data_IF_179804925658
#
_entry.id   IF_179804925658
#
_cell.length_a   1.000
_cell.length_b   1.000
_cell.length_c   1.000
_cell.angle_alpha   90.00
_cell.angle_beta   90.00
_cell.angle_gamma   90.00
#
_symmetry.space_group_name_H-M   'P 1'
#
loop_
_entity.id
_entity.type
_entity.pdbx_description
1 polymer ?
#
# COMPACT_ATOMS: atom_id res chain seq x y z
N UNK A 1 -7.99 3.32 11.88
CA UNK A 1 -6.92 3.30 10.48
C UNK A 1 -6.15 2.69 9.91
N UNK A 2 -5.49 1.84 10.95
CA UNK A 2 -4.05 0.99 10.31
C UNK A 2 -5.35 -0.40 10.11
N UNK A 3 -5.23 -1.26 9.75
CA UNK A 3 -5.57 -2.46 9.16
C UNK A 3 -5.72 -3.59 10.05
N UNK A 4 -7.13 -4.51 10.21
CA UNK A 4 -7.10 -5.57 10.94
C UNK A 4 -6.07 -6.44 10.59
N UNK A 5 -5.50 -7.63 11.55
CA UNK A 5 -4.50 -8.62 11.13
C UNK A 5 -5.14 -9.77 10.44
N UNK A 6 -6.30 -9.51 10.17
CA UNK A 6 -6.92 -10.88 9.50
C UNK A 6 -7.00 -9.85 8.14
N UNK A 7 -7.15 -8.55 7.74
CA UNK A 7 -6.80 -7.89 6.64
C UNK A 7 -5.85 -7.90 5.85
N UNK A 8 -4.96 -7.53 6.54
CA UNK A 8 -3.35 -7.39 6.47
C UNK A 8 -2.92 -9.49 6.10
N UNK A 9 -3.16 -10.07 6.48
CA UNK A 9 -2.86 -11.42 6.55
C UNK A 9 -3.43 -11.75 5.09
N UNK A 10 -4.77 -11.44 4.46
CA UNK A 10 -5.61 -11.83 3.08
C UNK A 10 -4.37 -11.08 2.57
N UNK A 11 -3.88 -9.83 2.16
CA UNK A 11 -3.22 -9.08 1.80
C UNK A 11 -1.53 -9.70 1.41
N UNK A 12 -1.28 -10.10 2.19
CA UNK A 12 0.07 -10.79 2.62
C UNK A 12 -0.25 -12.32 1.28
N UNK A 13 -1.20 -13.03 1.54
CA UNK A 13 -1.85 -14.26 0.67
C UNK A 13 -2.05 -13.61 -0.65
N UNK A 14 -2.66 -12.69 -0.89
CA UNK A 14 -2.80 -12.35 -2.15
C UNK A 14 -1.79 -11.69 -2.97
N UNK A 15 -0.93 -11.24 -2.37
CA UNK A 15 0.06 -10.23 -2.68
C UNK A 15 1.81 -11.01 -2.77
N UNK A 16 1.05 -12.27 -2.15
CA UNK A 16 2.61 -13.00 -1.74
C UNK A 16 3.63 -13.10 -3.25
N UNK A 17 4.90 -13.44 -3.21
CA UNK A 17 5.38 -13.79 -4.69
C UNK A 17 5.72 -15.50 -4.18
N UNK A 18 5.56 -16.02 -3.04
CA UNK A 18 5.84 -16.90 -3.23
C UNK A 18 5.50 -17.91 -1.51
N UNK A 19 4.91 -18.94 -1.11
CA UNK A 19 4.35 -18.80 -0.03
C UNK A 19 5.30 -18.90 1.30
N UNK A 20 5.31 -18.20 2.41
CA UNK A 20 5.41 -17.38 3.61
C UNK A 20 6.36 -16.01 3.09
N UNK A 21 5.91 -15.28 1.64
CA UNK A 21 6.43 -14.00 1.80
C UNK A 21 5.82 -12.80 2.36
N UNK A 22 6.41 -12.78 2.91
CA UNK A 22 5.67 -11.08 3.95
C UNK A 22 6.00 -9.93 3.66
N UNK A 23 7.35 -10.21 2.91
CA UNK A 23 7.82 -8.72 2.96
C UNK A 23 8.45 -8.63 1.74
N UNK A 24 7.41 -8.85 0.58
CA UNK A 24 7.78 -8.49 -0.82
C UNK A 24 7.22 -7.04 -1.13
N UNK A 25 8.42 -6.51 -2.44
CA UNK A 25 7.68 -4.77 -2.49
C UNK A 25 6.48 -5.09 -3.04
N UNK A 26 5.70 -6.06 -3.47
CA UNK A 26 4.14 -5.97 -3.58
C UNK A 26 3.28 -6.29 -2.63
N UNK A 27 3.69 -6.85 -1.46
CA UNK A 27 3.39 -7.40 -0.08
C UNK A 27 3.06 -5.86 0.52
N UNK A 28 4.17 -4.62 0.45
CA UNK A 28 4.32 -3.91 1.23
C UNK A 28 3.47 -2.97 0.90
N UNK A 29 3.01 -2.51 -0.81
CA UNK A 29 2.54 -1.93 -1.82
C UNK A 29 1.33 -1.77 -1.35
N UNK A 30 0.82 -3.50 -1.60
CA UNK A 30 -0.65 -3.64 -0.94
C UNK A 30 -1.18 -3.20 0.15
N UNK A 31 -0.63 -3.45 1.62
CA UNK A 31 -0.70 -2.78 2.89
C UNK A 31 -0.93 -1.42 2.75
N UNK A 32 0.14 -0.87 2.43
CA UNK A 32 0.44 0.82 2.26
C UNK A 32 -0.93 1.05 1.80
N UNK A 33 -1.18 0.57 0.39
CA UNK A 33 -2.63 1.31 -0.29
C UNK A 33 -3.62 1.03 0.58
N UNK A 34 -3.94 -0.32 1.13
CA UNK A 34 -5.18 -0.22 2.75
C UNK A 34 -5.04 0.59 3.61
N UNK A 35 -3.88 0.93 3.83
CA UNK A 35 -3.73 1.69 4.52
C UNK A 35 -4.05 3.31 4.61
N UNK A 36 -3.51 3.83 3.61
CA UNK A 36 -4.06 5.04 2.79
C UNK A 36 -5.25 5.72 2.53
N UNK A 37 -5.85 4.56 1.90
CA UNK A 37 -7.70 4.46 2.05
C UNK A 37 -8.01 4.37 2.86
N UNK A 38 -7.62 4.17 4.37
CA UNK A 38 -8.52 3.74 5.32
C UNK A 38 -8.27 5.24 5.94
N UNK A 39 -6.70 5.57 6.36
CA UNK A 39 -6.61 6.99 6.60
C UNK A 39 -6.97 8.19 5.90
N UNK A 40 -7.62 7.99 4.28
CA UNK A 40 -8.22 8.95 3.82
C UNK A 40 -9.56 8.92 3.85
N UNK A 41 -10.34 8.23 4.24
CA UNK A 41 -11.80 7.88 4.61
C UNK A 41 -12.04 8.90 6.10
N UNK A 42 -10.70 8.57 6.94
CA UNK A 42 -10.91 9.20 8.21
C UNK A 42 -10.74 11.04 7.95
N UNK A 43 -10.11 11.43 6.84
CA UNK A 43 -10.19 12.63 6.73
C UNK A 43 -11.79 13.40 6.50
N UNK A 44 -12.37 12.43 5.98
CA UNK A 44 -13.78 13.10 5.57
C UNK A 44 -14.53 13.48 6.64
N UNK A 45 -14.25 12.53 7.84
CA UNK A 45 -14.74 13.26 9.46
C UNK A 45 -13.84 13.89 10.30
N UNK A 46 -12.46 13.91 10.13
CA UNK A 46 -11.63 14.62 10.83
C UNK A 46 -10.51 15.51 10.26
N UNK A 47 -11.03 16.57 9.11
CA UNK A 47 -10.24 17.19 8.63
C UNK A 47 -8.94 17.84 8.83
N UNK A 48 -9.19 18.29 10.06
CA UNK A 48 -7.49 19.34 10.78
C UNK A 48 -6.83 17.88 11.99
N UNK A 49 -6.79 16.91 11.17
CA UNK A 49 -5.85 15.70 11.86
C UNK A 49 -4.68 15.85 11.84
N UNK A 50 -3.79 17.07 11.51
CA UNK A 50 -2.62 17.07 10.96
C UNK A 50 -1.44 16.24 11.55
N UNK A 51 -1.85 15.39 12.34
CA UNK A 51 -0.67 14.36 12.62
C UNK A 51 -1.12 12.93 11.90
N UNK A 52 -2.42 13.04 11.57
CA UNK A 52 -2.92 11.75 10.44
C UNK A 52 -2.49 12.09 9.41
N UNK A 53 -2.43 13.64 8.74
CA UNK A 53 -2.16 14.15 7.67
C UNK A 53 -0.45 13.89 6.46
N UNK A 54 0.04 13.77 8.36
CA UNK A 54 1.53 13.76 8.22
C UNK A 54 1.85 12.13 7.53
N UNK A 55 1.24 11.33 8.17
CA UNK A 55 1.30 9.99 8.61
C UNK A 55 0.66 9.46 7.25
N UNK A 56 -0.71 9.71 6.30
CA UNK A 56 -0.64 9.83 5.29
C UNK A 56 0.51 10.43 4.31
N UNK A 57 1.12 11.40 4.15
CA UNK A 57 1.96 11.81 3.30
C UNK A 57 3.21 10.87 3.19
N UNK A 58 3.66 10.09 4.27
CA UNK A 58 4.83 9.37 4.53
C UNK A 58 4.38 7.81 4.10
N UNK A 59 3.00 7.52 4.02
CA UNK A 59 2.95 6.61 3.29
C UNK A 59 2.52 6.44 2.14
N UNK A 60 2.50 7.62 1.50
CA UNK A 60 2.20 7.81 0.06
C UNK A 60 3.82 7.81 -0.37
N UNK A 61 4.17 8.39 -0.04
CA UNK A 61 5.94 8.99 -0.15
C UNK A 61 6.74 7.24 -0.11
N UNK A 62 6.45 6.54 0.71
CA UNK A 62 6.65 5.32 0.82
C UNK A 62 6.57 4.55 -0.20
N UNK A 63 4.73 4.26 -0.53
CA UNK A 63 4.59 3.33 -1.31
C UNK A 63 5.31 4.15 -2.62
N UNK A 64 5.06 4.93 -3.30
CA UNK A 64 5.75 6.00 -4.58
C UNK A 64 7.62 5.21 -4.65
N UNK A 65 7.68 5.07 -3.29
CA UNK A 65 9.51 4.52 -3.32
C UNK A 65 9.72 3.16 -3.86
N UNK A 66 8.50 2.36 -3.48
CA UNK A 66 8.48 0.33 -3.44
C UNK A 66 8.09 0.56 -4.86
N UNK A 67 6.96 1.34 -5.93
CA UNK A 67 6.56 1.26 -6.80
C UNK A 67 7.49 1.31 -7.96
N UNK A 68 8.18 2.65 -7.36
CA UNK A 68 9.95 3.17 -8.57
C UNK A 68 10.89 1.83 -8.33
N UNK A 69 10.99 1.20 -7.25
CA UNK A 69 11.91 -0.03 -7.54
C UNK A 69 11.17 -1.32 -7.75
N UNK A 70 10.22 -1.25 -7.83
CA UNK A 70 9.44 -2.80 -8.84
C UNK A 70 9.57 -2.39 -10.09
N UNK A 71 8.89 -1.19 -10.57
CA UNK A 71 9.46 -0.71 -11.83
C UNK A 71 10.55 -1.42 -12.39
N UNK A 72 11.39 -0.32 -11.79
CA UNK A 72 12.83 -0.36 -11.92
C UNK A 72 13.70 -2.13 -12.12
N UNK A 73 13.04 -2.74 -11.60
CA UNK A 73 13.15 -4.20 -11.27
C UNK A 73 12.83 -4.73 -12.22
N UNK A 74 11.48 -5.14 -12.53
CA UNK A 74 10.81 -5.52 -13.72
C UNK A 74 9.41 -4.66 -13.41
N UNK A 75 9.52 -4.29 -14.36
CA UNK A 75 8.14 -3.25 -15.64
C UNK A 75 6.83 -4.24 -15.71
N UNK A 76 6.93 -5.37 -15.49
CA UNK A 76 5.49 -6.42 -16.06
C UNK A 76 5.29 -6.62 -14.44
N UNK A 77 5.94 -6.52 -13.75
CA UNK A 77 5.28 -6.78 -12.58
C UNK A 77 5.10 -5.33 -11.82
N UNK A 78 5.02 -4.57 -12.38
CA UNK A 78 4.90 -3.08 -11.80
C UNK A 78 3.38 -2.73 -12.37
N UNK A 79 3.87 -3.03 -13.70
CA UNK A 79 2.33 -3.17 -14.25
C UNK A 79 1.02 -3.56 -13.57
N UNK A 80 1.21 -5.01 -13.71
CA UNK A 80 -0.16 -5.65 -12.93
C UNK A 80 0.25 -5.40 -11.46
N UNK A 81 0.85 -5.14 -10.76
CA UNK A 81 0.73 -4.55 -9.72
C UNK A 81 -0.39 -3.32 -9.21
N UNK A 82 -0.15 -2.05 -10.28
CA UNK A 82 -1.09 -0.90 -10.11
C UNK A 82 -2.24 -1.52 -10.71
N UNK A 83 -2.60 -2.78 -11.92
CA UNK A 83 -3.93 -2.67 -12.48
C UNK A 83 -4.84 -3.85 -11.05
N UNK A 84 -3.87 -4.30 -10.38
CA UNK A 84 -4.48 -5.00 -9.08
C UNK A 84 -5.10 -4.44 -8.13
N UNK A 85 -4.47 -3.06 -7.79
CA UNK A 85 -4.62 -2.13 -6.58
C UNK A 85 -5.78 -0.92 -7.03
N UNK A 86 -5.82 -0.71 -8.60
CA UNK A 86 -6.30 0.44 -8.93
C UNK A 86 -5.47 1.57 -8.99
N UNK A 87 -4.50 2.01 -8.95
CA UNK A 87 -3.39 3.10 -8.55
C UNK A 87 -2.60 3.63 -9.70
N UNK A 88 -2.36 4.87 -9.69
CA UNK A 88 -2.28 5.81 -10.87
C UNK A 88 -0.57 6.10 -10.04
N UNK A 89 0.64 5.57 -11.06
CA UNK A 89 1.71 6.23 -10.52
C UNK A 89 2.64 5.83 -11.50
#
# INVERSE_FOLDING_TARGET
MSITAERKAALIKDYALKAGDTGSPEVQVAILTERIANLTNHFKAHVKDNHSRRGLLKMVSQRRTLLDYVKKSDEARYKTLIERLGIRR
#
